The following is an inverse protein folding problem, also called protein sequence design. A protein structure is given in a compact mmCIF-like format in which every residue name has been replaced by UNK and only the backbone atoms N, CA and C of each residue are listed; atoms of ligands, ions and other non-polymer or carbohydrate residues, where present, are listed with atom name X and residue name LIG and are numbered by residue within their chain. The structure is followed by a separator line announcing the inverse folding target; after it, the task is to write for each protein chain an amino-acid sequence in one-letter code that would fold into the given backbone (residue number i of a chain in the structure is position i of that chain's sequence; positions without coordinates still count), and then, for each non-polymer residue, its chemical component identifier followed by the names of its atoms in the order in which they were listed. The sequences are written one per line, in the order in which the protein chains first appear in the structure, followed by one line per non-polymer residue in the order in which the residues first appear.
data_IF_756960162280
#
_entry.id   IF_756960162280
#
_cell.length_a   1.000
_cell.length_b   1.000
_cell.length_c   1.000
_cell.angle_alpha   90.00
_cell.angle_beta   90.00
_cell.angle_gamma   90.00
#
_symmetry.space_group_name_H-M   'P 1'
#
loop_
_entity.id
_entity.type
_entity.pdbx_description
1 polymer ?
#
# COMPACT_ATOMS: atom_id res chain seq x y z
N UNK A 1 -9.38 -5.47 15.45
CA UNK A 1 -9.07 -4.57 14.62
C UNK A 1 -8.54 -4.70 12.73
N UNK A 2 -9.19 -3.80 12.78
CA UNK A 2 -8.54 -3.95 10.97
C UNK A 2 -8.35 -2.97 10.21
N UNK A 3 -7.03 -3.28 9.05
CA UNK A 3 -6.58 -1.89 8.72
C UNK A 3 -6.93 -2.29 7.18
N UNK A 4 -7.44 -1.34 6.28
CA UNK A 4 -7.38 -1.27 4.71
C UNK A 4 -6.35 -0.43 3.89
N UNK A 5 -5.82 -1.46 2.92
CA UNK A 5 -4.33 -0.53 2.17
C UNK A 5 -4.81 -0.83 0.52
N UNK A 6 -5.03 0.87 0.26
CA UNK A 6 -4.95 0.50 -1.24
C UNK A 6 -3.66 0.74 -1.61
N UNK A 7 -3.21 -0.11 -2.42
CA UNK A 7 -2.13 0.33 -3.94
C UNK A 7 -2.17 0.16 -5.17
N UNK A 8 -1.82 1.63 -5.57
CA UNK A 8 -2.36 1.97 -6.88
C UNK A 8 -0.88 1.97 -7.91
N UNK A 9 -0.78 0.86 -9.01
CA UNK A 9 0.41 1.10 -9.88
C UNK A 9 -0.08 1.88 -11.05
N UNK A 10 1.02 2.85 -11.26
CA UNK A 10 1.25 3.74 -12.10
C UNK A 10 2.24 3.71 -12.97
N UNK A 11 1.72 3.07 -14.70
CA UNK A 11 3.01 3.13 -15.65
C UNK A 11 2.82 4.35 -16.74
N UNK A 12 4.29 5.06 -16.89
CA UNK A 12 3.92 6.13 -17.78
C UNK A 12 3.01 7.84 -17.53
N UNK A 13 1.88 7.17 -16.38
CA UNK A 13 1.38 8.32 -15.98
C UNK A 13 0.39 7.87 -16.05
N UNK A 14 0.09 6.74 -16.12
CA UNK A 14 -1.41 6.01 -16.33
C UNK A 14 -1.63 5.33 -14.98
N UNK A 15 -2.93 5.31 -14.62
CA UNK A 15 -3.12 3.94 -13.54
C UNK A 15 -3.58 2.85 -14.14
N UNK A 16 -2.21 1.91 -14.12
CA UNK A 16 -2.87 0.34 -14.66
C UNK A 16 -3.46 -0.55 -13.58
N UNK A 17 -2.92 -0.22 -11.87
CA UNK A 17 -3.86 -1.26 -11.25
C UNK A 17 -4.50 -0.87 -10.06
N UNK A 18 -5.24 -1.22 -9.62
CA UNK A 18 -5.58 -0.13 -8.17
C UNK A 18 -6.06 -1.62 -7.25
N UNK A 19 -5.47 -2.15 -6.32
CA UNK A 19 -5.91 -3.17 -5.50
C UNK A 19 -6.09 -3.14 -3.96
N UNK A 20 -7.24 -3.28 -3.06
CA UNK A 20 -7.27 -3.22 -2.21
C UNK A 20 -7.82 -4.19 -1.41
N UNK A 21 -7.23 -4.00 -0.15
CA UNK A 21 -7.11 -5.27 0.55
C UNK A 21 -7.45 -4.75 2.41
N UNK A 22 -8.28 -5.46 2.58
CA UNK A 22 -8.43 -5.56 4.46
C UNK A 22 -8.04 -6.36 4.73
N UNK A 23 -6.74 -6.00 5.82
CA UNK A 23 -6.44 -7.20 6.57
C UNK A 23 -7.15 -7.07 8.46
N UNK A 24 -6.91 -8.56 8.79
CA UNK A 24 -7.77 -8.53 10.00
C UNK A 24 -6.66 -9.08 11.15
N UNK A 25 -6.94 -9.03 12.48
CA UNK A 25 -6.10 -9.40 13.41
C UNK A 25 -5.13 -8.73 13.72
N UNK A 26 -4.58 -7.39 13.48
CA UNK A 26 -3.55 -7.03 13.63
C UNK A 26 -3.67 -6.37 15.26
N UNK A 27 -2.26 -6.65 16.20
CA UNK A 27 -2.53 -6.44 16.94
C UNK A 27 -2.51 -5.24 17.55
N UNK A 28 -1.07 -4.64 17.03
CA UNK A 28 -0.31 -3.45 17.15
C UNK A 28 -0.53 -2.21 15.99
N UNK A 29 -0.13 -1.12 16.69
CA UNK A 29 -0.12 -0.24 14.98
C UNK A 29 1.02 -0.22 14.44
N UNK A 30 2.22 -1.03 14.87
CA UNK A 30 3.43 -1.49 14.13
C UNK A 30 3.30 -2.68 13.04
N UNK A 31 2.20 -4.19 13.58
CA UNK A 31 1.23 -4.19 12.77
C UNK A 31 1.51 -4.21 11.39
N UNK A 32 -0.01 -2.99 11.71
CA UNK A 32 -0.53 -2.41 11.00
C UNK A 32 0.18 -1.43 9.65
N UNK A 33 1.17 -1.32 10.29
CA UNK A 33 2.71 -0.32 9.22
C UNK A 33 3.27 -1.53 8.63
N UNK A 34 3.38 -2.66 9.18
CA UNK A 34 4.14 -3.67 8.96
C UNK A 34 3.35 -3.89 7.45
N UNK A 35 2.26 -4.34 7.74
CA UNK A 35 1.13 -4.91 6.49
C UNK A 35 1.36 -3.92 5.85
N UNK A 36 1.20 -2.48 5.57
CA UNK A 36 1.86 -1.44 4.65
C UNK A 36 3.26 -1.90 4.18
N UNK A 37 4.19 -1.63 4.44
CA UNK A 37 5.19 -2.05 3.89
C UNK A 37 4.95 -3.62 3.23
N UNK A 38 4.92 -4.40 3.91
CA UNK A 38 4.39 -6.05 3.11
C UNK A 38 3.69 -6.05 1.66
N UNK A 39 2.73 -5.02 1.69
CA UNK A 39 1.81 -4.90 0.73
C UNK A 39 2.26 -3.95 -0.37
N UNK A 40 3.12 -2.78 0.13
CA UNK A 40 4.24 -2.01 -0.87
C UNK A 40 5.01 -3.28 -1.47
N UNK A 41 5.55 -3.75 -0.91
CA UNK A 41 7.08 -4.58 -1.42
C UNK A 41 6.20 -5.87 -2.80
N UNK A 42 4.80 -6.01 -2.02
CA UNK A 42 4.70 -6.97 -3.13
C UNK A 42 3.91 -6.48 -4.39
N UNK A 43 3.29 -5.07 -4.51
CA UNK A 43 2.69 -4.46 -5.18
C UNK A 43 4.24 -3.53 -6.20
N UNK A 44 5.82 -3.32 -5.78
CA UNK A 44 6.31 -3.05 -6.41
C UNK A 44 7.24 -4.10 -7.21
N UNK A 45 6.90 -5.81 -6.74
CA UNK A 45 7.47 -6.61 -7.36
C UNK A 45 6.85 -7.13 -8.69
N UNK A 46 8.02 -6.87 -9.61
CA UNK A 46 7.50 -7.58 -10.58
C UNK A 46 8.25 -6.46 -11.67
N UNK A 47 8.06 -5.11 -11.14
CA UNK A 47 8.27 -4.01 -12.36
C UNK A 47 9.95 -3.47 -12.14
N UNK A 48 10.55 -4.15 -11.97
CA UNK A 48 11.97 -3.90 -12.08
C UNK A 48 12.69 -3.35 -13.31
N UNK A 49 11.90 -4.43 -14.77
CA UNK A 49 12.12 -3.96 -15.95
C UNK A 49 11.52 -2.90 -16.72
N UNK A 50 9.87 -2.76 -15.62
CA UNK A 50 9.51 -1.74 -16.37
C UNK A 50 9.54 -0.16 -16.11
N UNK A 51 9.90 1.16 -17.57
CA UNK A 51 10.57 1.94 -17.18
C UNK A 51 8.81 3.09 -16.85
N UNK A 52 9.53 3.61 -15.78
CA UNK A 52 8.54 5.00 -15.59
C UNK A 52 7.02 4.49 -14.77
N UNK A 53 7.71 3.46 -13.90
CA UNK A 53 6.72 2.95 -12.58
C UNK A 53 6.67 3.76 -11.64
N UNK A 54 5.24 3.80 -11.24
CA UNK A 54 5.40 4.74 -10.04
C UNK A 54 3.97 3.60 -9.08
N UNK A 55 4.73 2.77 -7.99
CA UNK A 55 3.46 2.27 -6.94
C UNK A 55 3.57 3.58 -5.61
N UNK A 56 2.07 3.73 -5.50
CA UNK A 56 1.46 4.33 -4.32
C UNK A 56 0.99 2.96 -3.27
N UNK A 57 1.58 2.90 -2.04
CA UNK A 57 0.13 2.12 -1.49
C UNK A 57 -0.17 2.81 -0.27
N UNK A 58 -1.37 3.02 0.24
CA UNK A 58 -1.91 4.01 1.07
C UNK A 58 -2.63 3.07 2.23
N UNK A 59 -2.60 3.57 3.35
CA UNK A 59 -4.00 3.00 4.91
C UNK A 59 -4.19 3.80 4.13
N UNK A 60 -5.78 3.20 3.62
CA UNK A 60 -7.01 3.95 3.32
C UNK A 60 -8.40 4.20 4.38
N UNK A 61 -8.01 2.93 5.40
CA UNK A 61 -8.74 2.77 6.96
C UNK A 61 -8.71 2.21 7.72
N UNK A 62 -8.66 2.30 9.10
CA UNK A 62 -8.52 1.68 10.12
C UNK A 62 -9.28 1.82 11.25
N UNK A 63 -9.94 1.42 11.93
CA UNK A 63 -10.75 1.32 13.18
C UNK A 63 -10.34 1.65 14.31
N UNK A 64 -9.26 1.14 14.78
CA UNK A 64 -8.31 1.24 15.78
C UNK A 64 -7.30 2.70 16.09
N UNK A 65 -6.47 2.95 14.91
CA UNK A 65 -5.33 3.62 14.76
C UNK A 65 -6.14 4.48 13.46
N UNK A 66 -7.15 5.65 13.86
CA UNK A 66 -7.76 6.36 12.86
C UNK A 66 -6.82 7.93 12.26
N UNK A 67 -5.44 8.00 13.43
CA UNK A 67 -4.10 8.65 12.52
C UNK A 67 -3.76 8.02 12.09
N UNK A 68 -3.34 7.00 11.66
CA UNK A 68 -2.70 6.19 10.43
C UNK A 68 -3.26 6.94 8.88
N UNK A 69 -4.39 7.08 8.73
CA UNK A 69 -5.35 6.58 7.48
C UNK A 69 -4.66 7.99 6.91
N UNK A 70 -4.16 7.53 5.74
CA UNK A 70 -3.20 8.68 5.02
C UNK A 70 -1.73 8.29 4.96
N UNK A 71 -1.55 7.55 5.68
CA UNK A 71 -0.12 7.33 5.76
C UNK A 71 0.12 6.22 4.16
N UNK A 72 1.44 6.47 3.89
CA UNK A 72 1.72 6.09 2.40
C UNK A 72 3.05 5.70 2.21
N UNK A 73 3.57 4.91 1.17
CA UNK A 73 4.47 4.18 0.97
C UNK A 73 4.71 4.51 -0.53
N UNK A 74 5.62 5.19 -1.25
CA UNK A 74 6.06 5.07 -2.54
C UNK A 74 7.00 4.54 -2.99
N UNK A 75 6.97 4.27 -4.13
CA UNK A 75 8.74 3.68 -5.00
C UNK A 75 8.44 3.71 -6.51
N UNK A 76 9.13 4.41 -7.27
CA UNK A 76 9.41 4.88 -8.09
C UNK A 76 10.90 4.32 -9.35
N UNK A 77 10.55 3.91 -10.01
CA UNK A 77 12.00 3.52 -11.06
C UNK A 77 12.21 4.76 -12.44
#
# INVERSE_FOLDING_TARGET
MSVTLTATTIINGAVVETDVVTSHGNATRDDMLQRLDERHELASDGYDNVGGVRVVTEITGCDEYPDLIGTRREWRN
#
